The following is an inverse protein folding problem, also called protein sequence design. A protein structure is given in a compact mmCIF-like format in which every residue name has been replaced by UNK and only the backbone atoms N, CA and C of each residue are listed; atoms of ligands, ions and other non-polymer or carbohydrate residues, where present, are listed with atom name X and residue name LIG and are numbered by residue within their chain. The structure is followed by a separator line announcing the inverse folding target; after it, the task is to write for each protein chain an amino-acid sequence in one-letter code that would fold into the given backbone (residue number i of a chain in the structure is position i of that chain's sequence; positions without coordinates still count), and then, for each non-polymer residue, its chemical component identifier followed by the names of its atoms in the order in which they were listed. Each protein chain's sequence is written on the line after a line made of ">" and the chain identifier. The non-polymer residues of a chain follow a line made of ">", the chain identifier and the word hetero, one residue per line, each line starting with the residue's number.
data_IF_831082164426
#
_entry.id   IF_831082164426
#
_cell.length_a   1.000
_cell.length_b   1.000
_cell.length_c   1.000
_cell.angle_alpha   90.00
_cell.angle_beta   90.00
_cell.angle_gamma   90.00
#
_symmetry.space_group_name_H-M   'P 1'
#
loop_
_entity.id
_entity.type
_entity.pdbx_description
1 polymer ?
#
# COMPACT_ATOMS: atom_id res chain seq x y z
N UNK A 1 -9.74 23.26 -10.39
CA UNK A 1 -9.03 21.90 -10.87
C UNK A 1 -8.58 21.11 -10.11
N UNK A 2 -8.99 19.47 -10.49
CA UNK A 2 -8.37 18.48 -8.95
C UNK A 2 -7.15 18.00 -9.15
N UNK A 3 -6.50 18.50 -7.85
CA UNK A 3 -5.58 17.56 -7.76
C UNK A 3 -5.04 16.43 -8.05
N UNK A 4 -4.21 15.88 -8.29
CA UNK A 4 -3.47 14.40 -8.67
C UNK A 4 -2.52 14.19 -6.98
N UNK A 5 -2.96 12.95 -6.42
CA UNK A 5 -2.35 12.44 -4.91
C UNK A 5 -1.48 10.81 -5.60
N UNK A 6 -0.97 10.61 -4.87
CA UNK A 6 -0.17 9.16 -5.18
C UNK A 6 0.00 8.84 -3.79
N UNK A 7 -0.54 7.44 -3.37
CA UNK A 7 0.33 6.27 -2.71
C UNK A 7 0.87 5.63 -3.02
N UNK A 8 1.88 4.93 -2.41
CA UNK A 8 3.20 3.74 -2.71
C UNK A 8 2.65 2.52 -2.10
N UNK A 9 2.82 1.55 -2.06
CA UNK A 9 3.39 0.43 -1.59
C UNK A 9 3.17 -1.24 -2.47
N UNK A 10 3.78 -1.98 -1.11
CA UNK A 10 3.36 -3.60 -1.99
C UNK A 10 2.61 -4.06 -2.42
N UNK A 11 1.65 -3.77 -1.22
CA UNK A 11 -0.15 -4.71 -1.34
C UNK A 11 -0.04 -5.86 -1.29
N UNK A 12 0.69 -6.60 -0.41
CA UNK A 12 0.75 -7.92 -0.74
C UNK A 12 0.69 -8.88 0.76
N UNK A 13 -0.58 -9.34 1.34
CA UNK A 13 -1.93 -9.28 0.76
C UNK A 13 -2.13 -7.50 0.67
N UNK A 14 -3.25 -7.07 -0.05
CA UNK A 14 -4.18 -5.93 0.14
C UNK A 14 -5.19 -5.84 1.39
N UNK A 15 -5.05 -5.29 2.30
CA UNK A 15 -6.09 -5.35 3.01
C UNK A 15 -6.97 -4.02 3.89
N UNK A 16 -7.44 -3.81 5.05
CA UNK A 16 -8.65 -2.87 5.16
C UNK A 16 -8.03 -1.80 5.14
N UNK A 17 -6.45 -1.96 5.96
CA UNK A 17 -5.80 -0.66 6.55
C UNK A 17 -5.21 0.13 4.64
N UNK A 18 -4.79 -0.29 3.69
CA UNK A 18 -4.65 -0.12 2.36
C UNK A 18 -6.14 0.38 2.08
N UNK A 19 -7.32 0.36 1.83
CA UNK A 19 -8.13 0.58 1.22
C UNK A 19 -8.91 1.69 2.26
N UNK A 20 -8.60 2.40 3.33
CA UNK A 20 -9.14 3.08 4.29
C UNK A 20 -8.05 4.45 3.65
N UNK A 21 -7.04 3.66 3.64
CA UNK A 21 -5.93 4.84 3.09
C UNK A 21 -6.14 5.77 2.17
N UNK A 22 -6.45 4.81 1.08
CA UNK A 22 -6.66 5.40 -0.20
C UNK A 22 -7.85 5.93 -0.41
N UNK A 23 -8.92 5.54 0.30
CA UNK A 23 -10.27 6.14 0.12
C UNK A 23 -10.02 7.66 1.22
N UNK A 24 -9.07 8.10 2.04
CA UNK A 24 -8.83 9.11 2.62
C UNK A 24 -7.90 9.93 1.48
N UNK A 25 -7.02 9.45 0.94
CA UNK A 25 -5.96 10.16 -0.04
C UNK A 25 -6.77 10.36 -1.43
N UNK A 26 -8.04 9.71 -1.69
CA UNK A 26 -8.88 9.81 -2.30
C UNK A 26 -9.96 11.19 -2.27
N UNK A 27 -9.98 11.65 -1.02
CA UNK A 27 -10.72 12.84 -0.45
C UNK A 27 -10.07 14.12 -1.21
N UNK A 28 -8.95 14.06 -1.57
CA UNK A 28 -7.88 15.28 -1.43
C UNK A 28 -7.62 15.35 -3.40
N UNK A 29 -7.55 14.48 -4.01
CA UNK A 29 -7.88 14.76 -5.40
C UNK A 29 -7.41 13.46 -6.01
N UNK A 30 -7.50 13.39 -7.17
CA UNK A 30 -7.60 11.82 -8.31
C UNK A 30 -6.43 10.95 -7.80
N UNK A 31 -6.85 9.72 -7.31
CA UNK A 31 -5.63 8.98 -6.42
C UNK A 31 -4.95 8.56 -7.73
N UNK A 32 -3.63 8.19 -8.11
CA UNK A 32 -3.07 6.75 -8.30
C UNK A 32 -2.11 6.71 -7.57
N UNK A 33 -2.32 5.00 -7.55
CA UNK A 33 -2.02 4.25 -6.62
C UNK A 33 -0.21 3.68 -7.40
N UNK A 34 0.99 3.69 -6.77
CA UNK A 34 2.03 2.94 -7.12
C UNK A 34 2.13 2.02 -6.55
N UNK A 35 2.77 0.83 -7.14
CA UNK A 35 2.62 -0.48 -6.68
C UNK A 35 4.01 -1.05 -6.93
N UNK A 36 5.05 -1.35 -6.30
CA UNK A 36 5.88 -2.13 -5.91
C UNK A 36 6.01 -3.27 -6.52
N UNK A 37 7.09 -3.90 -7.23
CA UNK A 37 6.90 -4.87 -8.44
C UNK A 37 7.61 -6.04 -7.26
N UNK A 38 7.33 -7.28 -7.88
CA UNK A 38 7.43 -9.01 -7.30
C UNK A 38 9.08 -8.18 -6.92
N UNK A 39 9.85 -8.08 -7.78
CA UNK A 39 11.45 -8.24 -7.11
C UNK A 39 11.90 -7.22 -5.92
N UNK A 40 11.10 -6.11 -5.95
CA UNK A 40 10.84 -5.12 -4.49
C UNK A 40 10.66 -5.95 -3.49
N UNK A 41 9.23 -7.02 -3.86
CA UNK A 41 8.97 -7.40 -2.73
C UNK A 41 9.76 -8.23 -1.98
N UNK A 42 10.67 -9.73 -3.24
CA UNK A 42 11.76 -10.55 -2.89
C UNK A 42 12.48 -9.93 -2.11
N UNK A 43 12.83 -8.46 -2.90
CA UNK A 43 14.41 -7.83 -1.76
C UNK A 43 13.80 -7.81 -0.24
N UNK A 44 12.39 -7.21 -0.47
CA UNK A 44 11.92 -6.61 0.85
C UNK A 44 11.91 -7.84 2.19
N UNK A 45 10.83 -9.19 1.59
CA UNK A 45 10.31 -9.46 2.32
C UNK A 45 10.79 -11.00 2.40
N UNK A 46 11.58 -11.36 1.06
CA UNK A 46 12.10 -12.41 0.64
C UNK A 46 11.17 -13.53 0.00
N UNK A 47 9.11 -13.24 -0.37
CA UNK A 47 8.54 -14.00 -0.84
C UNK A 47 7.49 -12.72 -1.56
N UNK A 48 6.68 -13.65 -2.29
CA UNK A 48 5.68 -12.47 -3.30
C UNK A 48 4.29 -13.34 -2.33
N UNK A 49 3.18 -12.58 -1.97
CA UNK A 49 2.10 -13.24 -1.52
C UNK A 49 1.04 -13.05 -2.86
N UNK A 50 1.42 -12.08 -3.42
CA UNK A 50 0.56 -12.13 -4.46
C UNK A 50 0.89 -11.88 -5.68
N UNK A 51 1.52 -12.07 -7.15
CA UNK A 51 1.91 -11.43 -7.78
C UNK A 51 1.49 -9.90 -8.67
N UNK A 52 2.06 -8.98 -9.05
CA UNK A 52 2.45 -7.93 -9.66
C UNK A 52 0.75 -7.60 -10.02
N UNK A 53 0.25 -8.46 -11.15
CA UNK A 53 -0.34 -8.37 -11.99
C UNK A 53 -2.23 -8.45 -10.94
N UNK A 54 -1.77 -9.38 -10.22
CA UNK A 54 -3.19 -9.62 -9.25
C UNK A 54 -3.56 -8.29 -8.52
N UNK A 55 -2.29 -7.93 -7.82
CA UNK A 55 -2.33 -7.09 -6.77
C UNK A 55 -2.88 -5.65 -7.94
N UNK A 56 -2.19 -5.52 -9.09
CA UNK A 56 -2.67 -4.53 -10.02
C UNK A 56 -4.10 -4.53 -10.27
N UNK A 57 -4.80 -5.32 -10.51
CA UNK A 57 -6.09 -5.72 -11.06
C UNK A 57 -7.27 -5.42 -10.01
N UNK A 58 -6.76 -6.18 -8.63
CA UNK A 58 -7.90 -6.04 -7.86
C UNK A 58 -8.14 -4.34 -7.24
N UNK A 59 -6.30 -3.88 -7.28
CA UNK A 59 -6.43 -2.23 -6.65
C UNK A 59 -7.16 -1.21 -7.74
N UNK A 60 -7.53 -1.69 -9.36
CA UNK A 60 -7.53 -0.60 -10.08
C UNK A 60 -9.12 -0.92 -10.00
N UNK A 61 -9.64 -1.52 -9.78
CA UNK A 61 -11.32 -1.72 -9.73
C UNK A 61 -11.92 -1.25 -8.36
N UNK A 62 -10.58 -0.71 -7.32
CA UNK A 62 -11.42 0.10 -5.72
C UNK A 62 -12.03 1.26 -6.31
N UNK A 63 -13.20 1.38 -6.61
CA UNK A 63 -13.68 2.78 -6.41
C UNK A 63 -13.14 4.54 -6.49
N UNK A 64 -12.14 4.44 -5.54
CA UNK A 64 -11.62 5.27 -5.13
C UNK A 64 -10.36 5.67 -6.00
N UNK A 65 -9.81 4.49 -6.52
CA UNK A 65 -8.37 4.34 -7.49
C UNK A 65 -9.04 4.52 -8.86
N UNK A 66 -8.34 6.24 -9.11
CA UNK A 66 -8.14 6.83 -10.73
C UNK A 66 -7.33 5.85 -11.29
N UNK A 67 -5.64 5.80 -10.88
CA UNK A 67 -4.33 4.98 -11.62
C UNK A 67 -4.07 4.20 -11.05
N UNK A 68 -3.63 3.25 -11.50
CA UNK A 68 -2.29 2.14 -10.97
C UNK A 68 -1.27 2.09 -11.99
N UNK A 69 0.15 2.43 -11.55
CA UNK A 69 1.51 2.46 -11.86
C UNK A 69 1.90 1.69 -11.26
N UNK A 70 2.68 0.80 -12.15
CA UNK A 70 4.29 -0.04 -11.39
C UNK A 70 5.16 0.91 -10.90
N UNK A 71 5.84 0.45 -9.79
CA UNK A 71 6.78 1.60 -9.64
C UNK A 71 8.19 0.95 -10.54
N UNK A 72 8.73 2.24 -11.34
CA UNK A 72 9.96 2.04 -12.16
C UNK A 72 11.38 1.59 -11.23
N UNK A 73 11.35 2.32 -10.43
CA UNK A 73 12.60 2.22 -9.29
C UNK A 73 13.34 0.57 -9.19
N UNK A 74 14.40 0.54 -9.63
CA UNK A 74 15.57 -0.44 -9.10
C UNK A 74 15.89 -0.53 -7.85
N UNK A 75 15.70 0.51 -6.95
CA UNK A 75 16.42 0.22 -5.60
C UNK A 75 14.83 0.24 -4.33
N UNK A 76 14.62 0.46 -3.34
CA UNK A 76 13.75 0.76 -2.80
C UNK A 76 12.82 2.13 -2.59
N UNK A 77 13.12 2.87 -3.12
CA UNK A 77 12.76 4.05 -3.10
C UNK A 77 11.57 3.80 -4.68
N UNK A 78 10.78 4.91 -4.36
CA UNK A 78 9.92 5.48 -5.30
C UNK A 78 10.28 6.51 -6.24
N UNK A 79 11.06 7.27 -5.98
CA UNK A 79 11.61 8.31 -6.49
C UNK A 79 11.66 8.62 -7.63
N UNK A 80 12.14 7.67 -8.52
CA UNK A 80 12.18 8.06 -9.93
C UNK A 80 10.70 7.85 -10.49
N UNK A 81 9.92 7.85 -10.04
CA UNK A 81 8.70 6.69 -10.76
C UNK A 81 7.62 8.14 -9.70
N UNK A 82 8.19 8.85 -8.45
CA UNK A 82 7.76 10.32 -8.28
C UNK A 82 8.06 11.20 -9.51
N UNK A 83 9.07 11.45 -9.86
CA UNK A 83 9.97 12.23 -10.59
C UNK A 83 8.70 11.93 -12.12
N UNK A 84 8.64 10.88 -12.54
CA UNK A 84 8.09 10.71 -13.85
C UNK A 84 6.64 11.19 -13.67
N UNK A 85 5.68 10.70 -12.94
CA UNK A 85 4.43 11.58 -11.81
C UNK A 85 4.29 12.61 -12.11
N UNK A 86 5.05 13.40 -10.99
CA UNK A 86 4.88 14.85 -10.51
C UNK A 86 3.68 15.17 -10.08
N UNK A 87 3.29 14.36 -8.75
CA UNK A 87 1.85 14.22 -8.23
C UNK A 87 1.72 16.11 -7.43
N UNK A 88 0.73 16.38 -7.00
CA UNK A 88 0.41 17.48 -6.56
C UNK A 88 1.15 17.21 -4.93
N UNK A 89 0.30 15.87 -4.52
CA UNK A 89 0.27 15.06 -3.31
C UNK A 89 1.13 14.06 -3.23
N UNK A 90 2.00 14.13 -2.17
CA UNK A 90 2.62 12.22 -1.95
C UNK A 90 1.94 11.98 -0.97
N UNK A 91 0.89 10.98 -0.18
CA UNK A 91 0.65 10.52 0.84
C UNK A 91 1.14 9.52 1.63
N UNK A 92 1.37 9.53 2.87
CA UNK A 92 1.87 8.15 3.11
C UNK A 92 0.85 7.14 4.17
N UNK A 93 0.93 6.27 4.89
CA UNK A 93 -0.11 5.84 5.64
C UNK A 93 0.24 6.20 7.07
N UNK A 94 -0.45 5.66 8.39
CA UNK A 94 -0.30 6.12 9.26
C UNK A 94 0.94 5.91 10.58
N UNK A 95 1.81 5.14 9.82
CA UNK A 95 3.50 4.12 10.59
C UNK A 95 4.40 5.42 9.88
N UNK A 96 4.16 6.33 8.74
CA UNK A 96 5.06 6.93 8.08
C UNK A 96 5.20 8.35 8.71
N UNK A 97 5.88 8.87 9.48
CA UNK A 97 6.17 10.32 10.05
C UNK A 97 7.36 10.71 9.77
N UNK A 98 8.40 10.38 8.89
CA UNK A 98 9.49 10.43 8.81
C UNK A 98 10.06 11.86 7.75
N UNK A 99 10.55 12.62 8.03
CA UNK A 99 10.88 13.66 7.45
C UNK A 99 11.98 13.49 6.34
N UNK A 100 12.68 12.69 6.92
CA UNK A 100 14.26 12.06 6.21
C UNK A 100 14.16 10.79 5.24
N UNK A 101 13.38 10.40 4.83
CA UNK A 101 13.29 9.67 3.20
C UNK A 101 13.54 10.26 2.46
N UNK A 102 14.29 9.28 1.37
CA UNK A 102 14.54 9.73 -0.12
C UNK A 102 13.24 10.25 -0.76
N UNK A 103 12.17 9.93 -0.39
CA UNK A 103 10.94 10.57 -1.15
C UNK A 103 10.52 11.90 -0.34
N UNK A 104 11.07 12.23 0.66
CA UNK A 104 10.41 13.04 1.45
C UNK A 104 10.82 14.23 0.93
N UNK A 105 12.50 14.42 0.89
CA UNK A 105 13.72 14.93 0.00
C UNK A 105 13.15 15.56 -1.61
N UNK A 106 13.21 14.18 -2.14
CA UNK A 106 12.54 14.61 -3.51
C UNK A 106 11.46 15.48 -3.64
N UNK A 107 10.46 15.26 -3.05
CA UNK A 107 9.11 15.99 -2.45
C UNK A 107 9.60 16.96 -2.40
N UNK A 108 10.05 17.71 -1.06
CA UNK A 108 10.71 19.09 -0.85
C UNK A 108 11.04 19.58 -2.01
N UNK A 109 12.18 18.95 -2.95
CA UNK A 109 12.75 19.77 -3.89
C UNK A 109 11.83 19.78 -5.17
N UNK A 110 11.18 19.36 -5.06
CA UNK A 110 10.16 19.30 -6.34
C UNK A 110 8.69 20.12 -6.24
N UNK A 111 8.68 20.18 -4.69
CA UNK A 111 7.51 21.21 -4.47
C UNK A 111 6.15 20.50 -4.37
N UNK A 112 6.03 19.05 -4.00
CA UNK A 112 5.04 18.26 -4.05
C UNK A 112 4.64 18.10 -1.99
N UNK A 113 3.87 18.54 -2.15
CA UNK A 113 3.07 18.10 -0.75
C UNK A 113 2.93 17.05 -0.10
N UNK A 114 3.79 17.14 0.97
CA UNK A 114 3.90 15.61 1.80
C UNK A 114 2.33 15.54 2.54
N UNK A 115 1.43 14.70 2.94
CA UNK A 115 0.99 14.30 4.12
C UNK A 115 0.77 13.41 4.34
N UNK A 116 1.04 13.09 5.47
CA UNK A 116 1.14 12.04 6.86
C UNK A 116 -0.02 11.44 6.89
N UNK A 117 -0.15 10.32 7.66
CA UNK A 117 -1.42 9.58 8.85
C UNK A 117 -2.58 9.29 8.25
N UNK A 118 -2.33 9.21 6.69
CA UNK A 118 -3.64 9.44 5.43
C UNK A 118 -4.29 8.12 6.36
N UNK A 119 -5.58 7.74 6.51
CA UNK A 119 -6.76 6.92 6.94
C UNK A 119 -6.32 6.31 8.13
N UNK A 120 -5.34 6.93 9.08
CA UNK A 120 -5.53 7.05 10.55
C UNK A 120 -4.62 6.37 11.03
N UNK A 121 -4.55 5.18 12.03
CA UNK A 121 -4.19 4.40 12.87
C UNK A 121 -3.95 2.93 11.79
N UNK A 122 -2.79 2.49 11.57
CA UNK A 122 -2.61 1.06 11.33
C UNK A 122 -3.56 -0.34 11.85
N UNK A 123 -4.57 -0.57 11.10
CA UNK A 123 -5.27 -1.71 11.57
C UNK A 123 -4.30 -3.12 10.89
N UNK A 124 -4.09 -3.06 10.27
CA UNK A 124 -3.42 -4.24 9.50
C UNK A 124 -2.08 -4.37 9.45
N UNK A 125 -1.31 -5.48 9.12
CA UNK A 125 -0.14 -5.39 8.34
C UNK A 125 -0.18 -6.46 7.30
N UNK A 126 0.22 -6.45 5.78
CA UNK A 126 0.16 -7.57 5.01
C UNK A 126 0.88 -8.96 5.72
N UNK A 127 2.29 -8.31 6.39
CA UNK A 127 3.52 -9.48 6.91
C UNK A 127 2.69 -10.00 8.04
N UNK A 128 2.09 -9.27 8.55
CA UNK A 128 1.40 -9.96 10.15
C UNK A 128 0.41 -10.77 9.62
N UNK A 129 0.11 -10.52 8.72
CA UNK A 129 -1.31 -11.24 8.05
C UNK A 129 -0.97 -12.68 7.54
N UNK A 130 0.21 -12.65 6.70
CA UNK A 130 0.89 -13.82 5.97
C UNK A 130 1.33 -14.56 7.45
N UNK A 131 2.37 -14.24 8.76
CA UNK A 131 2.83 -14.87 9.28
C UNK A 131 1.83 -15.08 10.84
N UNK A 132 0.32 -14.95 10.76
CA UNK A 132 -0.79 -15.41 11.45
C UNK A 132 -1.70 -16.28 11.05
N UNK A 133 -1.19 -16.93 9.68
CA UNK A 133 -1.64 -18.20 9.38
C UNK A 133 -0.58 -19.44 8.97
N UNK A 134 -0.63 -19.67 10.62
CA UNK A 134 0.28 -21.08 11.12
C UNK A 134 -0.46 -21.75 11.42
N UNK A 135 0.11 -22.83 11.65
CA UNK A 135 -0.73 -24.43 11.57
C UNK A 135 -1.15 -24.16 13.06
N UNK A 136 -0.74 -23.40 13.87
CA UNK A 136 -1.72 -23.48 15.75
C UNK A 136 -2.78 -22.45 15.02
N UNK A 137 -2.63 -21.54 14.21
CA UNK A 137 -3.50 -20.87 14.28
C UNK A 137 -5.22 -21.70 13.13
N UNK A 138 -4.51 -22.03 12.47
CA UNK A 138 -5.34 -23.17 11.43
C UNK A 138 -5.87 -23.91 12.19
N UNK A 139 -5.32 -24.86 13.31
CA UNK A 139 -5.92 -25.27 14.12
C UNK A 139 -6.93 -25.15 14.90
N UNK A 140 -6.63 -23.72 15.56
CA UNK A 140 -8.11 -23.57 16.20
C UNK A 140 -9.17 -22.89 15.68
N UNK A 141 -8.92 -22.15 14.64
CA UNK A 141 -9.85 -21.59 13.58
C UNK A 141 -10.47 -23.19 13.21
N UNK A 142 -9.98 -24.04 12.70
CA UNK A 142 -10.76 -25.20 12.36
C UNK A 142 -11.78 -26.03 13.62
N UNK A 143 -10.79 -25.59 14.56
CA UNK A 143 -11.67 -26.41 15.73
C UNK A 143 -12.94 -25.76 15.99
N UNK A 144 -13.48 -23.92 16.28
CA UNK A 144 -14.32 -23.63 16.13
C UNK A 144 -14.68 -23.63 15.27
N UNK A 145 -14.94 -24.17 13.91
CA UNK A 145 -15.67 -24.04 12.91
C UNK A 145 -16.22 -25.47 13.02
N UNK A 146 -15.46 -26.46 13.62
CA UNK A 146 -16.57 -27.63 14.03
C UNK A 146 -17.57 -27.47 15.26
N UNK A 147 -17.19 -26.59 16.44
CA UNK A 147 -17.81 -26.59 17.87
C UNK A 147 -19.22 -25.75 16.96
N UNK A 148 -18.77 -24.71 15.93
CA UNK A 148 -20.06 -24.00 15.74
C UNK A 148 -21.29 -24.36 14.77
N UNK A 149 -20.41 -26.10 13.89
CA UNK A 149 -21.27 -26.33 13.28
C UNK A 149 -21.89 -27.71 13.83
N UNK A 150 -21.27 -28.14 15.25
CA UNK A 150 -21.86 -29.56 15.97
C UNK A 150 -23.10 -28.57 17.15
N UNK A 151 -23.52 -27.41 16.68
CA UNK A 151 -24.50 -27.41 17.30
C UNK A 151 -26.11 -27.33 16.26
#
# INVERSE_FOLDING_TARGET
>A
MSKNIVVSGGFDPIHLGHLRMMKEAAKHGKLTVIINSDTWLLRKKGYVFMPYSERAELISELSCVDKVVMAMDGDRTVCETLKEIRPDIFANGGDRVSHTTPEARLCEELGIELMYDVGGDKVRSSSKLVKEVTEKKRKKDLERFRNEIAL
#
